data_IF_226990902158
#
_entry.id   IF_226990902158
#
_cell.length_a   1.000
_cell.length_b   1.000
_cell.length_c   1.000
_cell.angle_alpha   90.00
_cell.angle_beta   90.00
_cell.angle_gamma   90.00
#
_symmetry.space_group_name_H-M   'P 1'
#
loop_
_entity.id
_entity.type
_entity.pdbx_description
1 polymer ?
#
# COMPACT_ATOMS: atom_id res chain seq x y z
N UNK A 1 4.94 -29.34 -17.08
CA UNK A 1 6.11 -28.61 -18.24
C UNK A 1 5.49 -27.19 -17.08
N UNK A 2 6.51 -26.26 -16.82
CA UNK A 2 6.70 -25.19 -16.23
C UNK A 2 7.46 -24.21 -17.44
N UNK A 3 6.60 -23.24 -17.64
CA UNK A 3 6.69 -22.30 -18.96
C UNK A 3 7.84 -21.39 -17.91
N UNK A 4 8.91 -21.64 -18.04
CA UNK A 4 9.92 -20.50 -17.40
C UNK A 4 9.99 -19.02 -17.97
N UNK A 5 8.87 -18.64 -17.69
CA UNK A 5 8.72 -16.92 -18.05
C UNK A 5 10.08 -16.30 -17.27
N UNK A 6 10.35 -15.65 -18.54
CA UNK A 6 11.70 -14.85 -18.19
C UNK A 6 11.40 -13.24 -18.34
N UNK A 7 11.71 -12.94 -16.80
CA UNK A 7 11.86 -11.23 -16.83
C UNK A 7 12.81 -11.04 -17.46
N UNK A 8 12.45 -9.58 -17.74
CA UNK A 8 13.52 -8.63 -18.24
C UNK A 8 13.00 -6.82 -17.85
N UNK A 9 14.15 -6.21 -17.58
CA UNK A 9 13.92 -4.82 -17.74
C UNK A 9 13.51 -4.52 -18.47
N UNK A 10 12.50 -3.05 -17.74
CA UNK A 10 12.08 -2.53 -19.23
C UNK A 10 10.93 -2.42 -19.81
N UNK A 11 10.62 -4.01 -19.37
CA UNK A 11 9.37 -4.41 -19.96
C UNK A 11 8.37 -4.07 -19.53
N UNK A 12 7.02 -4.42 -19.57
CA UNK A 12 5.75 -4.35 -19.38
C UNK A 12 5.49 -5.62 -19.54
N UNK A 13 4.32 -6.16 -18.29
CA UNK A 13 4.23 -7.24 -17.80
C UNK A 13 2.67 -7.38 -17.40
N UNK A 14 1.73 -7.99 -18.10
CA UNK A 14 0.22 -8.37 -17.58
C UNK A 14 0.41 -9.35 -16.28
N UNK A 15 0.17 -8.75 -15.32
CA UNK A 15 -0.65 -9.52 -13.83
C UNK A 15 -2.16 -9.73 -13.44
N UNK A 16 -2.10 -11.21 -13.64
CA UNK A 16 -3.38 -12.18 -13.06
C UNK A 16 -3.67 -12.31 -12.25
N UNK A 17 -4.23 -11.87 -11.28
CA UNK A 17 -4.31 -12.22 -9.88
C UNK A 17 -5.58 -14.06 -9.80
N UNK A 18 -5.43 -14.81 -9.30
CA UNK A 18 -6.79 -15.80 -8.90
C UNK A 18 -6.56 -16.61 -7.42
N UNK A 19 -7.77 -16.52 -6.72
CA UNK A 19 -8.04 -17.08 -5.66
C UNK A 19 -7.30 -18.65 -5.78
N UNK A 20 -6.86 -18.88 -5.13
CA UNK A 20 -6.58 -20.50 -4.46
C UNK A 20 -7.51 -21.24 -4.62
N UNK A 21 -7.79 -22.18 -5.01
CA UNK A 21 -8.82 -23.37 -5.31
C UNK A 21 -10.04 -22.16 -6.10
N UNK A 22 -10.00 -21.34 -6.69
CA UNK A 22 -11.02 -20.56 -7.17
C UNK A 22 -11.74 -19.85 -6.30
N UNK A 23 -11.17 -19.27 -5.65
CA UNK A 23 -11.88 -18.72 -4.17
C UNK A 23 -12.35 -17.13 -5.22
N UNK A 24 -13.48 -16.50 -4.73
CA UNK A 24 -13.67 -15.36 -5.00
C UNK A 24 -12.50 -14.54 -3.86
N UNK A 25 -11.54 -13.37 -4.86
CA UNK A 25 -10.26 -12.62 -4.29
C UNK A 25 -11.27 -11.13 -3.71
N UNK A 26 -12.63 -10.79 -3.92
CA UNK A 26 -13.12 -9.89 -3.09
C UNK A 26 -14.50 -10.18 -3.13
N UNK A 27 -14.69 -9.80 -1.63
CA UNK A 27 -16.28 -10.13 -1.20
C UNK A 27 -17.12 -9.38 -1.04
N UNK A 28 -16.32 -8.11 -1.04
CA UNK A 28 -16.89 -6.87 -1.22
C UNK A 28 -16.27 -5.55 -1.47
N UNK A 29 -16.88 -4.42 -1.86
CA UNK A 29 -16.08 -3.51 -2.77
C UNK A 29 -14.71 -2.90 -1.86
N UNK A 30 -14.84 -2.74 -0.40
CA UNK A 30 -13.95 -3.09 0.30
C UNK A 30 -12.63 -3.39 0.41
N UNK A 31 -13.25 -4.84 -0.09
CA UNK A 31 -11.88 -5.56 -0.15
C UNK A 31 -11.30 -5.13 -1.85
N UNK A 32 -11.71 -5.09 -2.73
CA UNK A 32 -11.18 -4.57 -3.53
C UNK A 32 -10.39 -3.23 -3.95
N UNK A 33 -10.90 -2.32 -3.38
CA UNK A 33 -10.43 -1.11 -2.97
C UNK A 33 -9.03 -1.05 -1.96
N UNK A 34 -9.26 -2.40 -1.05
CA UNK A 34 -7.81 -2.07 0.02
C UNK A 34 -7.05 -3.00 -1.09
N UNK A 35 -7.32 -3.81 -1.90
CA UNK A 35 -6.14 -4.34 -2.77
C UNK A 35 -5.36 -3.67 -3.82
N UNK A 36 -6.47 -2.37 -4.13
CA UNK A 36 -5.90 -1.04 -5.16
C UNK A 36 -4.77 -0.75 -4.12
N UNK A 37 -5.09 -0.03 -3.18
CA UNK A 37 -4.76 0.70 -2.37
C UNK A 37 -3.29 0.45 -1.80
N UNK A 38 -3.01 -1.59 -2.02
CA UNK A 38 -2.18 -1.91 -1.64
C UNK A 38 -0.94 -2.27 -2.43
N UNK A 39 -1.83 -2.25 -3.90
CA UNK A 39 -0.79 -2.73 -5.26
C UNK A 39 0.04 -0.84 -5.24
N UNK A 40 -0.31 0.14 -4.57
CA UNK A 40 -0.12 1.21 -4.80
C UNK A 40 0.94 1.52 -3.70
N UNK A 41 0.83 1.34 -2.31
CA UNK A 41 1.35 1.46 -1.09
C UNK A 41 2.53 0.43 -1.03
N UNK A 42 2.61 -0.73 -2.14
CA UNK A 42 3.52 -2.20 -1.64
C UNK A 42 4.64 -2.12 -2.89
N UNK A 43 4.03 -0.83 -4.10
CA UNK A 43 5.53 -0.87 -4.84
C UNK A 43 5.89 0.77 -5.41
N UNK A 44 6.10 0.89 -4.22
CA UNK A 44 7.06 1.61 -3.58
C UNK A 44 8.65 1.71 -3.61
N UNK A 45 9.41 2.53 -4.14
CA UNK A 45 11.02 2.35 -3.31
C UNK A 45 10.75 3.05 -1.53
N UNK A 46 10.61 3.89 -1.55
CA UNK A 46 9.95 4.42 -0.01
C UNK A 46 8.64 3.67 0.75
N UNK A 47 9.32 3.21 1.81
CA UNK A 47 8.56 3.13 3.42
C UNK A 47 7.58 3.80 3.16
N UNK A 48 6.50 3.45 2.57
CA UNK A 48 5.37 4.15 3.36
C UNK A 48 4.73 3.59 4.32
N UNK A 49 4.86 3.74 5.16
CA UNK A 49 4.14 3.93 6.52
C UNK A 49 2.77 3.14 6.29
N UNK A 50 2.37 2.07 6.30
CA UNK A 50 0.84 2.15 5.58
C UNK A 50 -0.14 2.81 6.33
N UNK A 51 -0.09 3.79 6.22
CA UNK A 51 -1.10 5.37 6.90
C UNK A 51 -2.59 4.40 6.24
N UNK A 52 -3.26 4.11 7.41
CA UNK A 52 -5.09 3.85 7.41
C UNK A 52 -5.14 5.08 6.15
N UNK A 53 -5.69 5.21 5.20
CA UNK A 53 -6.36 6.59 4.51
C UNK A 53 -7.71 7.03 5.39
N UNK A 54 -7.55 6.39 7.00
CA UNK A 54 -8.34 7.58 6.83
C UNK A 54 -8.26 8.17 7.99
N UNK A 55 -6.19 8.27 8.39
CA UNK A 55 -6.12 9.38 9.36
C UNK A 55 -4.87 10.23 8.93
N UNK A 56 -4.61 10.59 7.40
CA UNK A 56 -3.52 11.30 6.87
C UNK A 56 -4.77 12.39 6.72
N UNK A 57 -6.27 12.16 6.68
CA UNK A 57 -7.02 13.78 6.28
C UNK A 57 -7.68 14.29 7.57
N UNK A 58 -7.34 13.84 9.02
CA UNK A 58 -6.88 14.29 10.05
C UNK A 58 -5.81 14.66 10.76
N UNK A 59 -4.89 14.43 10.45
CA UNK A 59 -3.53 14.97 10.87
C UNK A 59 -2.76 15.77 10.06
N UNK A 60 -3.60 16.85 9.35
CA UNK A 60 -2.67 17.95 9.01
C UNK A 60 -3.59 19.29 9.69
N UNK A 61 -2.62 18.85 11.28
CA UNK A 61 -2.67 19.79 12.20
C UNK A 61 -1.22 19.29 13.04
N UNK A 62 -0.01 20.25 12.54
CA UNK A 62 1.55 19.96 13.27
C UNK A 62 0.88 19.46 14.36
N UNK A 63 1.38 18.28 14.69
CA UNK A 63 1.77 17.86 16.38
C UNK A 63 3.26 18.82 16.78
N UNK A 64 3.73 19.71 16.08
CA UNK A 64 4.85 20.88 16.59
C UNK A 64 4.22 21.82 17.48
N UNK A 65 3.00 21.95 17.29
CA UNK A 65 2.21 23.07 17.85
C UNK A 65 2.02 22.75 19.43
N UNK A 66 1.79 21.64 20.37
CA UNK A 66 2.11 21.16 21.75
C UNK A 66 3.68 21.17 22.65
N UNK A 67 4.00 22.22 22.54
CA UNK A 67 4.45 22.81 23.92
C UNK A 67 5.26 21.63 24.51
N UNK A 68 6.92 21.61 24.29
CA UNK A 68 7.67 21.14 25.45
C UNK A 68 8.68 22.28 24.82
N UNK A 69 8.47 22.92 25.71
CA UNK A 69 9.48 24.22 26.00
C UNK A 69 10.94 23.53 27.17
N UNK A 70 11.81 23.03 25.87
CA UNK A 70 12.47 22.42 26.78
C UNK A 70 13.31 23.53 28.12
N UNK A 71 13.77 23.16 29.30
CA UNK A 71 14.18 23.69 30.36
C UNK A 71 15.26 24.38 29.55
N UNK A 72 16.03 25.77 29.71
CA UNK A 72 16.99 26.09 29.19
C UNK A 72 18.00 25.75 30.86
N UNK A 73 19.08 25.19 30.62
CA UNK A 73 19.98 25.27 31.87
C UNK A 73 20.84 26.20 31.91
#
# INVERSE_FOLDING_TARGET
MSSKIQFANDNYYHVLNRGVDGRQIFLDEADHKRFLESLENFNTKDHKTIQRSRLDKLEAKPLLALNYETPKI
#
